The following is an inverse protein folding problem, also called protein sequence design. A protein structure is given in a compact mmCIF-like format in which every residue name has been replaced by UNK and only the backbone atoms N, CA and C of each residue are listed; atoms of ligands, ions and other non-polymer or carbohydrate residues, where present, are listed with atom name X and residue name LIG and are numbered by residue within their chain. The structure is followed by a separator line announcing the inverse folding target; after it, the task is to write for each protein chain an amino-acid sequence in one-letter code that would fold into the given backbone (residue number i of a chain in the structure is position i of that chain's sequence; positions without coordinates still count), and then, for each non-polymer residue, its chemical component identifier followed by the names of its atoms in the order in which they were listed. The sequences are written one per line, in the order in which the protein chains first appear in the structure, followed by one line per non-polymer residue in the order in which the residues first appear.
data_IF_945400078092
#
_entry.id   IF_945400078092
#
_cell.length_a   1.000
_cell.length_b   1.000
_cell.length_c   1.000
_cell.angle_alpha   90.00
_cell.angle_beta   90.00
_cell.angle_gamma   90.00
#
_symmetry.space_group_name_H-M   'P 1'
#
loop_
_entity.id
_entity.type
_entity.pdbx_description
1 polymer ?
#
# COMPACT_ATOMS: atom_id res chain seq x y z
N UNK A 1 8.64 -21.91 -27.89
CA UNK A 1 8.81 -21.82 -26.59
C UNK A 1 10.31 -20.89 -25.62
N UNK A 2 11.27 -21.01 -26.98
CA UNK A 2 12.30 -20.17 -26.34
C UNK A 2 12.10 -18.46 -26.75
N UNK A 3 11.58 -18.10 -27.74
CA UNK A 3 11.12 -16.88 -28.45
C UNK A 3 10.31 -16.23 -27.63
N UNK A 4 9.42 -16.75 -26.60
CA UNK A 4 8.21 -16.26 -25.50
C UNK A 4 9.45 -15.90 -24.16
N UNK A 5 10.57 -16.30 -24.08
CA UNK A 5 11.53 -15.80 -22.87
C UNK A 5 11.90 -14.99 -23.42
N UNK A 6 12.38 -14.85 -24.59
CA UNK A 6 13.53 -13.46 -24.80
C UNK A 6 12.67 -11.89 -25.19
N UNK A 7 11.56 -12.10 -24.69
CA UNK A 7 10.57 -11.08 -25.16
C UNK A 7 10.19 -10.23 -24.04
N UNK A 8 10.06 -11.39 -22.99
CA UNK A 8 9.96 -11.03 -21.15
C UNK A 8 11.27 -10.45 -20.29
N UNK A 9 12.16 -11.16 -20.85
CA UNK A 9 13.74 -10.30 -20.23
C UNK A 9 13.78 -9.20 -21.37
N UNK A 10 14.02 -8.75 -22.01
CA UNK A 10 14.21 -7.62 -22.36
C UNK A 10 12.90 -6.12 -22.43
N UNK A 11 12.15 -5.95 -21.89
CA UNK A 11 11.03 -5.07 -21.57
C UNK A 11 11.03 -4.40 -20.19
N UNK A 12 11.90 -4.99 -19.01
CA UNK A 12 12.34 -4.52 -17.98
C UNK A 12 12.98 -3.71 -17.60
N UNK A 13 13.69 -2.53 -18.41
CA UNK A 13 14.16 -1.54 -18.00
C UNK A 13 13.17 -0.45 -16.98
N UNK A 14 13.64 -0.73 -15.77
CA UNK A 14 13.17 -0.41 -14.86
C UNK A 14 14.30 1.30 -14.76
N UNK A 15 13.64 2.64 -15.03
CA UNK A 15 14.62 3.56 -14.90
C UNK A 15 15.56 3.74 -13.13
N UNK A 16 16.11 3.07 -12.97
CA UNK A 16 16.91 2.96 -11.54
C UNK A 16 17.78 4.64 -10.98
N UNK A 17 17.02 5.67 -11.20
CA UNK A 17 17.44 6.71 -11.03
C UNK A 17 16.35 8.02 -9.85
N UNK A 18 15.79 7.28 -9.16
CA UNK A 18 15.20 7.90 -8.11
C UNK A 18 15.87 9.15 -7.32
N UNK A 19 16.26 9.87 -7.88
CA UNK A 19 16.97 11.74 -7.10
C UNK A 19 15.99 11.84 -6.08
N UNK A 20 15.73 11.12 -4.96
CA UNK A 20 14.91 11.66 -3.98
C UNK A 20 14.99 12.88 -3.06
N UNK A 21 14.67 13.87 -3.43
CA UNK A 21 15.09 15.04 -2.37
C UNK A 21 14.55 14.61 -1.12
N UNK A 22 15.03 15.57 0.00
CA UNK A 22 14.80 15.01 1.16
C UNK A 22 13.82 15.51 2.17
N UNK A 23 12.87 15.01 1.51
CA UNK A 23 11.24 15.27 2.03
C UNK A 23 10.69 13.88 2.63
N UNK A 24 9.40 14.38 3.06
CA UNK A 24 8.76 12.82 3.83
C UNK A 24 8.78 11.91 2.82
N UNK A 25 9.32 10.75 3.71
CA UNK A 25 9.35 9.25 3.11
C UNK A 25 7.75 9.06 2.22
N UNK A 26 7.40 8.52 1.05
CA UNK A 26 6.52 8.54 0.44
C UNK A 26 6.25 7.29 -0.13
N UNK A 27 5.20 6.67 0.04
CA UNK A 27 5.02 5.11 -0.30
C UNK A 27 3.61 5.25 -1.23
N UNK A 28 3.89 3.96 -1.84
CA UNK A 28 2.08 3.44 -2.29
C UNK A 28 1.96 2.23 -1.63
N UNK A 29 0.88 1.99 -1.31
CA UNK A 29 0.65 1.34 -0.46
C UNK A 29 -0.24 0.13 -0.63
N UNK A 30 0.13 -1.42 -0.85
CA UNK A 30 -1.04 -2.54 -1.48
C UNK A 30 -1.14 -3.60 -0.72
N UNK A 31 -2.17 -3.43 -0.09
CA UNK A 31 -2.72 -3.91 1.02
C UNK A 31 -3.55 -5.60 0.51
N UNK A 32 -3.12 -6.18 0.81
CA UNK A 32 -3.35 -8.03 0.50
C UNK A 32 -4.80 -8.09 1.51
N UNK A 33 -5.84 -8.99 1.29
CA UNK A 33 -6.78 -9.25 2.01
C UNK A 33 -6.56 -10.48 2.55
N UNK A 34 -7.64 -10.84 3.36
CA UNK A 34 -7.04 -11.82 4.79
C UNK A 34 -8.22 -11.58 5.52
N UNK A 35 -9.79 -11.52 5.46
CA UNK A 35 -11.14 -11.90 5.94
C UNK A 35 -11.00 -11.07 7.20
N UNK A 36 -11.30 -11.15 8.06
CA UNK A 36 -11.48 -10.88 9.66
C UNK A 36 -9.97 -10.39 9.76
N UNK A 37 -8.61 -11.12 9.53
CA UNK A 37 -7.70 -10.90 10.09
C UNK A 37 -6.82 -9.76 9.23
N UNK A 38 -7.75 -9.52 8.00
CA UNK A 38 -7.00 -8.26 7.22
C UNK A 38 -7.15 -6.79 7.72
N UNK A 39 -7.91 -6.76 9.05
CA UNK A 39 -8.32 -5.99 9.78
C UNK A 39 -6.77 -5.64 10.86
N UNK A 40 -5.42 -6.46 10.90
CA UNK A 40 -4.40 -5.70 11.07
C UNK A 40 -3.69 -4.75 10.07
N UNK A 41 -4.45 -4.74 8.93
CA UNK A 41 -4.07 -3.10 8.24
C UNK A 41 -3.80 -1.80 8.76
N UNK A 42 -4.83 -1.54 9.62
CA UNK A 42 -5.49 -0.25 10.61
C UNK A 42 -4.21 -0.29 11.27
N UNK A 43 -3.65 -1.33 12.03
CA UNK A 43 -2.07 -1.13 12.89
C UNK A 43 -0.98 -0.83 11.72
N UNK A 44 -0.85 -1.29 10.90
CA UNK A 44 0.28 -0.93 9.96
C UNK A 44 0.37 0.49 9.68
N UNK A 45 -0.94 1.13 8.85
CA UNK A 45 -1.16 2.42 8.68
C UNK A 45 -0.99 3.29 9.79
N UNK A 46 -1.82 2.81 10.67
CA UNK A 46 -1.32 3.73 12.07
C UNK A 46 0.45 4.01 12.70
N UNK A 47 1.08 2.58 12.54
CA UNK A 47 2.38 2.67 12.13
C UNK A 47 2.88 3.89 11.32
N UNK A 48 3.01 3.58 10.10
CA UNK A 48 3.24 4.78 9.10
C UNK A 48 3.20 6.26 9.43
N UNK A 49 2.05 6.48 10.01
CA UNK A 49 1.71 7.65 10.06
C UNK A 49 2.39 8.36 11.38
N UNK A 50 2.23 7.62 12.07
CA UNK A 50 3.49 8.24 13.29
C UNK A 50 4.69 8.23 13.26
N UNK A 51 5.48 7.92 12.00
CA UNK A 51 6.65 7.47 11.96
C UNK A 51 6.84 8.57 10.23
N UNK A 52 5.85 9.32 10.62
CA UNK A 52 5.87 10.55 8.70
C UNK A 52 5.98 9.90 7.82
N UNK A 53 5.47 8.67 7.32
CA UNK A 53 5.40 7.73 5.98
C UNK A 53 3.84 8.47 5.38
N UNK A 54 4.16 9.29 4.15
CA UNK A 54 3.24 9.05 3.31
C UNK A 54 2.57 8.62 2.72
N UNK A 55 1.57 7.90 3.08
CA UNK A 55 0.85 6.98 1.93
C UNK A 55 0.22 7.83 1.16
N UNK A 56 0.81 7.67 -0.25
CA UNK A 56 0.07 8.83 -1.42
C UNK A 56 -0.97 7.74 -2.41
N UNK A 57 -0.87 6.52 -2.62
CA UNK A 57 -1.68 6.03 -2.92
C UNK A 57 -1.90 4.09 -2.56
N UNK A 58 -3.45 3.87 -2.33
CA UNK A 58 -3.50 3.02 -1.52
C UNK A 58 -4.23 1.94 -2.54
N UNK A 59 -3.61 0.35 -3.00
CA UNK A 59 -4.38 -0.45 -4.15
C UNK A 59 -4.32 -1.56 -2.54
N UNK A 60 -5.62 -2.24 -2.98
CA UNK A 60 -6.01 -3.10 -2.02
C UNK A 60 -7.10 -3.69 -2.63
N UNK A 61 -7.36 -5.58 -2.03
CA UNK A 61 -8.08 -6.85 -2.05
C UNK A 61 -8.74 -7.15 -0.92
N UNK A 62 -10.05 -7.52 -1.68
CA UNK A 62 -11.19 -8.16 -0.02
C UNK A 62 -10.87 -6.82 1.16
N UNK A 63 -10.72 -7.56 2.27
CA UNK A 63 -10.66 -7.01 3.55
C UNK A 63 -9.39 -5.59 3.19
N UNK A 64 -8.56 -5.83 2.75
CA UNK A 64 -7.42 -4.92 2.53
C UNK A 64 -8.07 -3.85 1.42
N UNK A 65 -8.77 -3.69 0.67
CA UNK A 65 -9.72 -2.99 -0.31
C UNK A 65 -10.78 -2.15 0.30
N UNK A 66 -11.11 -2.64 1.48
CA UNK A 66 -12.05 -1.98 2.62
C UNK A 66 -11.65 -1.16 3.80
N UNK A 67 -10.24 -1.85 4.23
CA UNK A 67 -9.61 -0.72 5.17
C UNK A 67 -8.88 0.75 4.13
N UNK A 68 -8.39 0.19 2.91
CA UNK A 68 -7.48 0.91 1.96
C UNK A 68 -8.57 2.00 1.69
N UNK A 69 -9.71 1.84 1.16
CA UNK A 69 -10.58 2.65 0.65
C UNK A 69 -11.50 3.61 1.95
N UNK A 70 -11.79 3.05 2.91
CA UNK A 70 -12.00 3.89 4.68
C UNK A 70 -11.07 4.76 4.54
N UNK A 71 -9.66 4.68 4.59
CA UNK A 71 -8.33 5.43 4.78
C UNK A 71 -8.51 6.98 3.67
N UNK A 72 -8.58 6.55 2.19
CA UNK A 72 -8.77 7.39 1.70
C UNK A 72 -9.97 7.99 1.04
N UNK A 73 -10.84 7.38 1.90
CA UNK A 73 -12.25 8.12 2.22
C UNK A 73 -12.10 9.42 3.55
N UNK A 74 -10.85 9.10 4.11
CA UNK A 74 -10.42 10.51 5.08
C UNK A 74 -10.65 9.58 6.71
N UNK A 75 -11.26 8.12 7.08
CA UNK A 75 -11.29 7.75 8.19
C UNK A 75 -10.11 7.93 9.04
N UNK A 76 -9.66 7.88 10.43
CA UNK A 76 -8.90 7.87 11.17
C UNK A 76 -8.30 6.53 11.30
N UNK A 77 -7.37 6.11 11.49
CA UNK A 77 -7.00 4.65 12.20
C UNK A 77 -7.78 4.82 13.12
N UNK A 78 -8.18 5.42 14.15
CA UNK A 78 -8.25 5.25 15.72
C UNK A 78 -10.46 4.85 15.31
N UNK A 79 -10.87 5.72 14.34
CA UNK A 79 -12.14 5.44 14.12
C UNK A 79 -11.90 3.98 13.22
N UNK A 80 -11.35 3.51 12.77
CA UNK A 80 -11.52 2.07 12.19
C UNK A 80 -11.33 1.06 12.85
N UNK A 81 -10.89 1.54 14.32
CA UNK A 81 -10.58 0.80 15.46
C UNK A 81 -11.78 0.18 16.05
N UNK A 82 -12.54 1.67 16.02
CA UNK A 82 -13.70 1.78 16.73
C UNK A 82 -14.63 1.18 15.85
N UNK A 83 -14.81 0.90 14.37
CA UNK A 83 -15.56 0.28 13.76
C UNK A 83 -15.10 -1.43 13.51
N UNK A 84 -14.43 -2.35 13.32
CA UNK A 84 -13.73 -3.43 13.54
C UNK A 84 -14.29 -4.03 15.01
N UNK A 85 -14.83 -3.49 15.94
CA UNK A 85 -15.26 -3.95 16.88
C UNK A 85 -16.08 -4.20 17.54
#
# INVERSE_FOLDING_TARGET
MLLLLAIVVTWVNVPTAVTATPGPVRVGLALSGGAALGLAHIGVIKVLQREGVEVCAISGNSMGAMVGGLVCAGYSAAELESIAV
#
